data_IF_838305090096
#
_entry.id   IF_838305090096
#
_cell.length_a   1.000
_cell.length_b   1.000
_cell.length_c   1.000
_cell.angle_alpha   90.00
_cell.angle_beta   90.00
_cell.angle_gamma   90.00
#
_symmetry.space_group_name_H-M   'P 1'
#
loop_
_entity.id
_entity.type
_entity.pdbx_description
1 polymer ?
#
# COMPACT_ATOMS: atom_id res chain seq x y z
N UNK A 1 0.07 11.10 -7.21
CA UNK A 1 1.57 11.07 -7.49
C UNK A 1 1.58 10.95 -9.37
N UNK A 2 3.05 11.25 -10.03
CA UNK A 2 3.04 11.14 -11.39
C UNK A 2 4.63 10.99 -11.35
N UNK A 3 5.13 9.66 -11.89
CA UNK A 3 6.49 9.45 -12.24
C UNK A 3 6.37 9.11 -13.69
N UNK A 4 7.40 10.05 -14.10
CA UNK A 4 7.90 9.68 -16.10
C UNK A 4 9.46 9.27 -15.69
N UNK A 5 9.14 8.07 -16.17
CA UNK A 5 10.88 7.28 -16.71
C UNK A 5 11.17 7.14 -17.58
N UNK A 6 11.96 7.77 -18.23
CA UNK A 6 12.68 7.61 -19.35
C UNK A 6 13.62 6.32 -19.16
N UNK A 7 13.67 5.32 -18.02
CA UNK A 7 14.72 3.97 -18.43
C UNK A 7 13.46 2.98 -18.21
N UNK A 8 11.94 3.29 -18.00
CA UNK A 8 11.15 2.12 -18.76
C UNK A 8 11.30 1.53 -19.24
N UNK A 9 11.61 2.71 -20.68
CA UNK A 9 11.67 1.64 -22.07
C UNK A 9 12.55 0.31 -21.71
N UNK A 10 14.01 0.22 -21.52
CA UNK A 10 14.78 -0.42 -21.54
C UNK A 10 14.73 -1.31 -20.15
N UNK A 11 14.23 -1.06 -19.22
CA UNK A 11 13.72 -1.82 -18.13
C UNK A 11 12.43 -3.14 -18.69
N UNK A 12 11.41 -2.58 -19.62
CA UNK A 12 10.64 -3.65 -19.61
C UNK A 12 10.77 -4.32 -20.68
N UNK A 13 11.43 -3.79 -21.67
CA UNK A 13 12.36 -4.39 -22.69
C UNK A 13 13.02 -5.29 -22.42
N UNK A 14 14.26 -4.93 -21.76
CA UNK A 14 15.41 -5.91 -21.04
C UNK A 14 14.76 -7.18 -20.16
N UNK A 15 13.79 -6.53 -19.19
CA UNK A 15 13.31 -8.21 -18.52
C UNK A 15 12.52 -8.85 -19.41
N UNK A 16 11.79 -8.35 -20.31
CA UNK A 16 11.18 -9.50 -21.10
C UNK A 16 11.81 -10.36 -21.81
N UNK A 17 12.77 -9.71 -22.66
CA UNK A 17 13.84 -10.66 -23.66
C UNK A 17 14.26 -11.31 -23.05
N UNK A 18 15.55 -10.89 -21.94
CA UNK A 18 15.88 -11.90 -20.83
C UNK A 18 15.01 -12.86 -20.63
N UNK A 19 14.05 -12.42 -20.12
CA UNK A 19 13.08 -14.14 -19.72
C UNK A 19 13.00 -15.12 -20.94
N UNK A 20 12.84 -14.49 -21.86
CA UNK A 20 12.59 -15.01 -23.14
C UNK A 20 14.10 -15.81 -23.75
N UNK A 21 14.88 -15.28 -23.72
CA UNK A 21 16.20 -15.49 -24.18
C UNK A 21 16.71 -16.95 -23.29
N UNK A 22 16.40 -17.07 -22.06
CA UNK A 22 16.51 -17.78 -21.00
C UNK A 22 15.72 -19.04 -20.95
N UNK A 23 15.02 -19.12 -22.04
CA UNK A 23 13.87 -20.41 -22.37
C UNK A 23 15.06 -21.40 -22.61
N UNK A 24 16.01 -21.18 -23.62
CA UNK A 24 16.56 -21.73 -24.21
C UNK A 24 16.54 -22.24 -25.56
N UNK A 25 17.38 -22.90 -26.32
CA UNK A 25 17.58 -22.80 -27.64
C UNK A 25 16.33 -23.74 -28.74
N UNK A 26 15.90 -24.30 -28.10
CA UNK A 26 14.57 -25.11 -28.08
C UNK A 26 13.23 -24.75 -28.24
N UNK A 27 13.28 -23.03 -27.58
CA UNK A 27 12.20 -22.62 -26.78
C UNK A 27 11.70 -21.46 -28.17
N UNK A 28 10.16 -21.32 -28.44
CA UNK A 28 10.42 -19.92 -29.32
C UNK A 28 11.12 -19.12 -28.93
N UNK A 29 11.82 -18.21 -29.78
CA UNK A 29 11.82 -16.50 -29.89
C UNK A 29 10.84 -16.11 -29.72
N UNK A 30 10.74 -14.88 -28.58
CA UNK A 30 9.93 -14.03 -28.63
C UNK A 30 10.99 -12.72 -28.51
N UNK A 31 10.47 -11.86 -28.77
CA UNK A 31 10.89 -10.38 -28.43
C UNK A 31 10.38 -9.24 -28.23
N UNK A 32 10.20 -8.18 -27.42
CA UNK A 32 9.13 -7.26 -27.82
C UNK A 32 9.70 -5.58 -28.53
N UNK A 33 9.55 -5.03 -28.22
CA UNK A 33 9.73 -3.74 -28.80
C UNK A 33 8.78 -2.54 -28.08
N UNK A 34 9.39 -1.66 -27.43
CA UNK A 34 8.49 -0.70 -26.87
C UNK A 34 8.49 0.72 -27.64
N UNK A 35 7.71 1.14 -28.04
CA UNK A 35 7.81 2.40 -28.82
C UNK A 35 7.84 3.47 -27.95
N UNK A 36 7.52 3.79 -27.01
CA UNK A 36 7.31 4.90 -25.93
C UNK A 36 8.62 5.00 -25.11
N UNK A 37 9.34 6.44 -25.91
CA UNK A 37 10.30 7.22 -25.02
C UNK A 37 10.27 6.89 -23.62
N UNK A 38 9.01 6.71 -23.14
CA UNK A 38 8.94 7.11 -21.50
C UNK A 38 7.14 6.75 -21.38
N UNK A 39 7.21 6.38 -20.06
CA UNK A 39 5.85 5.43 -19.41
C UNK A 39 5.53 6.80 -18.13
N UNK A 40 4.16 7.28 -18.31
CA UNK A 40 3.86 8.25 -17.18
C UNK A 40 2.82 7.59 -16.32
N UNK A 41 3.24 7.11 -15.45
CA UNK A 41 1.46 6.65 -14.39
C UNK A 41 1.31 7.90 -13.14
N UNK A 42 0.03 7.70 -13.07
CA UNK A 42 -0.38 9.15 -12.48
C UNK A 42 -1.36 8.77 -11.62
N UNK A 43 -1.57 8.89 -10.22
CA UNK A 43 -2.61 8.12 -9.02
C UNK A 43 -3.26 9.29 -8.36
N UNK A 44 -4.26 9.53 -8.26
CA UNK A 44 -4.97 10.51 -6.97
C UNK A 44 -5.31 9.36 -5.84
N UNK A 45 -4.76 10.26 -4.87
CA UNK A 45 -5.63 9.37 -3.60
C UNK A 45 -6.42 10.05 -2.47
N UNK A 46 -7.52 10.23 -2.39
CA UNK A 46 -8.13 10.62 -1.10
C UNK A 46 -8.46 10.05 0.15
N UNK A 47 -7.66 10.34 1.38
CA UNK A 47 -6.97 9.13 2.49
C UNK A 47 -8.16 10.14 3.50
N UNK A 48 -9.67 10.27 3.63
CA UNK A 48 -9.85 10.75 4.82
C UNK A 48 -10.24 9.82 5.73
N UNK A 49 -9.62 10.47 7.18
CA UNK A 49 -9.73 9.27 8.68
C UNK A 49 -10.54 10.29 9.42
N UNK A 50 -11.66 9.66 9.99
CA UNK A 50 -12.74 10.02 10.96
C UNK A 50 -12.61 9.26 12.17
N UNK A 51 -12.09 9.95 13.40
CA UNK A 51 -11.86 9.23 14.69
C UNK A 51 -13.29 9.97 15.74
N UNK A 52 -13.45 9.34 16.49
CA UNK A 52 -14.25 9.76 17.93
C UNK A 52 -13.56 9.03 19.13
N UNK A 53 -13.44 9.37 20.03
CA UNK A 53 -13.27 8.75 21.82
C UNK A 53 -14.36 8.95 22.76
N UNK A 54 -14.56 8.09 23.47
CA UNK A 54 -15.20 8.16 25.03
C UNK A 54 -14.06 7.63 25.99
N UNK A 55 -13.64 8.44 26.77
CA UNK A 55 -13.01 7.56 28.22
C UNK A 55 -13.50 8.11 28.96
N UNK A 56 -13.04 7.31 30.49
CA UNK A 56 -13.76 7.84 31.90
C UNK A 56 -12.20 7.58 32.65
N UNK A 57 -12.04 7.89 33.77
CA UNK A 57 -10.83 8.00 34.36
C UNK A 57 -11.03 7.97 36.12
N UNK A 58 -11.16 7.57 36.98
CA UNK A 58 -11.51 7.45 38.78
C UNK A 58 -10.03 7.37 38.98
N UNK A 59 -9.89 8.07 39.59
CA UNK A 59 -8.82 8.46 40.91
C UNK A 59 -8.85 8.07 42.50
N UNK A 60 -8.78 6.82 42.96
CA UNK A 60 -8.80 6.58 44.23
C UNK A 60 -7.82 6.99 45.09
N UNK A 61 -8.01 8.29 46.13
CA UNK A 61 -6.53 8.41 47.09
C UNK A 61 -7.06 8.03 48.38
N UNK A 62 -5.33 8.00 48.90
CA UNK A 62 -5.75 7.11 50.23
C UNK A 62 -5.94 5.73 50.24
N UNK A 63 -6.21 4.97 49.58
CA UNK A 63 -6.74 3.95 49.30
C UNK A 63 -6.20 2.97 50.03
N UNK A 64 -6.24 2.43 50.91
CA UNK A 64 -5.74 1.54 52.03
C UNK A 64 -4.82 2.17 52.91
N UNK A 65 -3.81 3.14 52.36
CA UNK A 65 -2.67 3.73 53.47
C UNK A 65 -2.72 5.46 53.08
N UNK A 66 -2.41 6.18 53.55
CA UNK A 66 -2.50 7.84 53.46
C UNK A 66 -1.11 7.63 52.33
N UNK A 67 -1.58 8.50 51.31
CA UNK A 67 -0.59 8.76 50.40
C UNK A 67 -0.33 7.73 49.14
N UNK A 68 -1.23 6.71 49.02
CA UNK A 68 -1.36 5.93 48.12
C UNK A 68 -2.85 5.86 47.13
N UNK A 69 -2.29 6.63 46.33
CA UNK A 69 -3.62 6.67 44.85
C UNK A 69 -3.31 5.65 44.04
N UNK A 70 -4.14 4.99 43.53
CA UNK A 70 -5.22 4.13 42.60
C UNK A 70 -5.49 4.89 41.33
N UNK A 71 -5.58 5.01 40.13
CA UNK A 71 -6.11 5.52 39.46
C UNK A 71 -6.68 4.23 37.99
N UNK A 72 -7.90 4.33 37.70
CA UNK A 72 -8.27 3.20 36.84
C UNK A 72 -9.10 3.95 35.38
N UNK A 73 -8.86 3.55 34.50
CA UNK A 73 -9.08 4.50 33.38
C UNK A 73 -9.50 3.29 32.10
N UNK A 74 -10.47 3.94 31.21
CA UNK A 74 -11.11 3.16 30.16
C UNK A 74 -11.21 4.14 29.02
N UNK A 75 -10.56 4.01 28.07
CA UNK A 75 -10.53 4.42 26.76
C UNK A 75 -11.33 3.95 25.38
N UNK A 76 -12.47 4.43 24.97
CA UNK A 76 -12.87 3.86 23.77
C UNK A 76 -12.72 4.38 22.48
N UNK A 77 -12.07 4.12 21.60
CA UNK A 77 -11.86 4.83 20.43
C UNK A 77 -12.32 4.12 19.20
N UNK A 78 -12.95 4.89 18.47
CA UNK A 78 -13.44 4.42 17.14
C UNK A 78 -12.69 5.40 16.17
N UNK A 79 -12.05 4.69 15.14
CA UNK A 79 -11.60 5.48 13.94
C UNK A 79 -12.06 4.62 12.43
N UNK A 80 -12.47 5.19 11.49
CA UNK A 80 -13.07 4.99 10.48
C UNK A 80 -11.77 5.52 9.04
N UNK A 81 -10.87 4.61 8.66
CA UNK A 81 -10.52 4.95 7.26
C UNK A 81 -11.09 5.15 6.19
N UNK A 82 -10.82 5.67 5.00
CA UNK A 82 -11.02 5.59 3.95
C UNK A 82 -10.14 5.97 2.65
N UNK A 83 -10.35 5.50 1.47
CA UNK A 83 -9.54 5.66 0.34
C UNK A 83 -10.03 5.85 -0.72
N UNK A 84 -10.32 6.85 -1.68
CA UNK A 84 -10.53 6.55 -2.86
C UNK A 84 -9.31 6.79 -3.88
N UNK A 85 -8.91 5.98 -4.67
CA UNK A 85 -8.20 6.23 -5.29
C UNK A 85 -8.20 5.82 -6.97
N UNK A 86 -7.28 6.52 -7.76
CA UNK A 86 -7.60 6.24 -9.35
C UNK A 86 -6.21 7.02 -9.79
N UNK A 87 -5.81 5.50 -9.91
CA UNK A 87 -4.59 5.67 -10.74
C UNK A 87 -4.81 5.08 -12.32
N UNK A 88 -3.91 5.80 -12.98
CA UNK A 88 -3.61 5.06 -14.61
C UNK A 88 -2.12 5.24 -14.95
N UNK A 89 -2.27 4.82 -15.73
CA UNK A 89 -0.98 4.63 -17.15
C UNK A 89 -1.28 5.09 -18.17
N UNK A 90 -0.20 5.69 -18.89
CA UNK A 90 -0.67 6.35 -20.37
C UNK A 90 -0.22 4.87 -20.55
N UNK A 91 -1.29 4.69 -22.50
CA UNK A 91 -0.98 3.56 -23.38
C UNK A 91 -0.06 3.48 -23.37
N UNK A 92 0.70 2.02 -23.24
CA UNK A 92 1.76 1.01 -24.04
C UNK A 92 1.61 1.46 -25.30
N UNK A 93 2.50 1.90 -25.89
CA UNK A 93 2.79 1.30 -27.77
C UNK A 93 3.61 0.24 -28.13
N UNK A 94 3.75 -1.16 -27.94
CA UNK A 94 4.68 -1.88 -28.23
C UNK A 94 4.77 -2.67 -29.40
N UNK A 95 5.64 -3.59 -30.05
CA UNK A 95 5.37 -4.36 -31.37
C UNK A 95 6.18 -5.96 -30.57
N UNK A 96 5.32 -6.67 -30.79
CA UNK A 96 5.89 -8.12 -30.73
C UNK A 96 5.87 -8.98 -31.62
N UNK A 97 7.21 -9.65 -31.52
CA UNK A 97 8.01 -10.95 -32.15
C UNK A 97 7.62 -12.28 -31.73
N UNK A 98 7.08 -13.34 -32.31
CA UNK A 98 7.22 -14.63 -31.92
C UNK A 98 8.14 -15.47 -33.29
N UNK A 99 9.07 -16.03 -32.89
CA UNK A 99 9.40 -16.87 -33.98
C UNK A 99 9.56 -18.25 -33.66
N UNK A 100 8.91 -19.35 -34.56
CA UNK A 100 9.03 -21.35 -34.28
C UNK A 100 9.31 -21.44 -35.38
N UNK A 101 10.54 -22.20 -34.90
CA UNK A 101 11.16 -22.33 -36.39
C UNK A 101 11.03 -21.87 -38.05
N UNK A 102 10.24 -22.06 -38.81
CA UNK A 102 9.86 -21.16 -40.14
C UNK A 102 8.84 -20.22 -39.64
N UNK A 103 7.81 -20.26 -38.80
CA UNK A 103 6.93 -19.90 -38.09
C UNK A 103 7.82 -18.61 -37.21
N UNK A 104 6.98 -17.42 -38.09
CA UNK A 104 7.76 -15.92 -37.63
C UNK A 104 5.84 -15.55 -37.74
N UNK A 105 5.48 -14.70 -36.38
CA UNK A 105 4.29 -14.09 -36.05
C UNK A 105 5.08 -12.35 -35.58
N UNK A 106 4.82 -11.70 -36.65
CA UNK A 106 5.03 -10.16 -36.04
C UNK A 106 3.56 -9.09 -35.65
N UNK A 107 3.76 -8.78 -34.44
CA UNK A 107 2.12 -8.07 -34.43
C UNK A 107 2.64 -6.64 -33.51
N UNK A 108 2.32 -5.50 -34.52
CA UNK A 108 2.53 -4.46 -34.84
C UNK A 108 1.84 -3.19 -33.96
N UNK A 109 2.11 -2.38 -33.85
CA UNK A 109 1.27 -1.12 -32.84
C UNK A 109 0.31 -1.91 -31.92
N UNK A 110 1.03 -2.55 -30.84
CA UNK A 110 -0.40 -3.04 -30.06
C UNK A 110 -0.42 -1.77 -28.51
N UNK A 111 -1.21 -1.93 -27.99
CA UNK A 111 -1.22 -1.01 -27.31
C UNK A 111 -1.77 -1.54 -25.72
N UNK A 112 -1.14 -1.28 -24.86
CA UNK A 112 -1.48 -1.49 -22.81
C UNK A 112 -1.86 -0.85 -22.92
N UNK A 113 -2.67 -0.49 -22.09
CA UNK A 113 -3.35 0.60 -21.11
C UNK A 113 -3.40 0.04 -19.70
N UNK A 114 -3.70 0.58 -18.47
CA UNK A 114 -3.69 0.12 -17.06
C UNK A 114 -4.74 1.01 -16.02
N UNK A 115 -5.37 0.93 -15.86
CA UNK A 115 -6.21 2.01 -14.81
C UNK A 115 -7.15 0.92 -13.78
N UNK A 116 -6.88 1.81 -12.57
CA UNK A 116 -7.36 0.99 -11.63
C UNK A 116 -7.96 1.90 -10.66
N UNK A 117 -9.32 2.01 -10.44
CA UNK A 117 -9.98 2.92 -9.67
C UNK A 117 -10.72 2.38 -8.61
N UNK A 118 -11.07 3.02 -7.42
CA UNK A 118 -11.95 2.10 -6.24
C UNK A 118 -11.99 3.40 -5.13
N UNK A 119 -13.05 2.58 -4.11
CA UNK A 119 -12.83 2.70 -2.85
C UNK A 119 -12.82 1.65 -1.72
N UNK A 120 -12.05 1.88 -0.70
CA UNK A 120 -11.81 1.25 0.29
C UNK A 120 -12.15 1.79 1.90
N UNK A 121 -12.75 1.50 2.22
CA UNK A 121 -12.99 1.56 3.71
C UNK A 121 -13.09 0.72 4.85
N UNK A 122 -12.15 1.49 6.04
CA UNK A 122 -12.05 0.36 7.18
C UNK A 122 -12.21 1.10 8.39
N UNK A 123 -12.85 0.37 9.33
CA UNK A 123 -13.54 0.79 11.22
C UNK A 123 -12.66 -0.28 11.74
N UNK A 124 -12.13 0.33 12.96
CA UNK A 124 -11.52 -0.06 13.73
C UNK A 124 -11.85 0.23 15.09
N UNK A 125 -12.58 -0.46 16.34
CA UNK A 125 -12.79 -0.28 17.80
C UNK A 125 -11.79 -0.58 18.32
N UNK A 126 -11.15 0.08 19.67
CA UNK A 126 -10.16 -0.32 19.93
C UNK A 126 -10.87 0.54 21.59
N UNK A 127 -10.29 -0.67 22.71
CA UNK A 127 -10.25 -0.51 23.96
C UNK A 127 -9.22 -0.55 24.75
N UNK A 128 -9.20 0.62 25.53
CA UNK A 128 -7.71 1.38 25.62
C UNK A 128 -7.91 1.21 27.59
N UNK A 129 -7.48 0.21 27.77
CA UNK A 129 -7.56 0.21 29.62
C UNK A 129 -6.40 0.65 30.09
N UNK A 130 -6.27 1.61 31.29
CA UNK A 130 -4.93 1.92 31.68
C UNK A 130 -5.14 1.76 33.55
N UNK A 131 -3.91 1.38 33.75
CA UNK A 131 -3.83 1.21 35.62
C UNK A 131 -2.74 1.93 35.88
N UNK A 132 -2.58 2.94 36.88
CA UNK A 132 -1.81 3.71 37.26
C UNK A 132 -2.01 3.29 38.76
N UNK A 133 -0.65 3.50 39.75
CA UNK A 133 -0.59 2.94 40.98
C UNK A 133 0.80 4.82 41.69
N UNK A 134 0.17 5.39 42.81
CA UNK A 134 1.09 6.43 43.04
C UNK A 134 1.45 6.30 44.42
N UNK A 135 2.48 6.31 45.07
CA UNK A 135 2.62 6.74 46.24
C UNK A 135 3.53 7.58 46.76
N UNK A 136 2.45 8.50 47.66
CA UNK A 136 3.92 9.74 48.23
C UNK A 136 4.12 9.69 49.95
N UNK A 137 5.10 9.39 49.68
CA UNK A 137 5.34 9.27 51.25
C UNK A 137 5.55 10.33 51.79
N UNK A 138 6.46 11.69 51.48
CA UNK A 138 6.33 13.16 52.06
C UNK A 138 6.06 14.30 50.95
N UNK A 139 5.59 15.19 51.59
CA UNK A 139 5.47 16.36 50.39
C UNK A 139 6.08 16.55 48.98
N UNK A 140 5.86 16.50 48.55
CA UNK A 140 6.27 16.60 46.87
C UNK A 140 7.34 15.38 46.79
N UNK A 141 7.71 13.81 47.43
CA UNK A 141 8.16 13.15 47.32
C UNK A 141 6.99 11.61 46.89
N UNK A 142 6.82 11.48 45.58
CA UNK A 142 6.11 10.50 45.23
C UNK A 142 7.22 9.36 44.25
N UNK A 143 6.71 8.42 44.05
CA UNK A 143 6.69 7.53 42.87
C UNK A 143 5.32 6.75 42.58
N UNK A 144 5.65 6.41 40.81
CA UNK A 144 4.57 5.82 40.17
C UNK A 144 5.07 4.88 39.23
N UNK A 145 3.40 4.36 39.08
CA UNK A 145 3.64 3.10 38.25
C UNK A 145 2.72 3.14 37.63
N UNK A 146 2.62 2.55 35.89
CA UNK A 146 1.69 2.76 35.21
C UNK A 146 1.74 2.07 33.98
N UNK A 147 0.23 1.24 33.96
CA UNK A 147 0.47 0.38 32.91
C UNK A 147 -0.75 0.51 32.45
N UNK A 148 -0.56 0.94 30.51
CA UNK A 148 -2.12 1.14 29.54
C UNK A 148 -1.38 0.46 28.33
N UNK A 149 -2.85 -0.03 27.81
CA UNK A 149 -2.72 -0.42 26.41
C UNK A 149 -3.06 0.63 25.55
N UNK A 150 -2.00 0.74 24.68
CA UNK A 150 -1.93 1.65 23.45
C UNK A 150 -1.92 1.00 22.14
N UNK A 151 -2.52 1.54 21.26
CA UNK A 151 -2.86 0.90 19.80
C UNK A 151 -2.21 1.97 18.41
N UNK A 152 -1.38 1.68 17.48
CA UNK A 152 -1.49 2.39 16.08
C UNK A 152 -2.40 2.20 15.31
N UNK A 153 -3.20 2.98 14.79
CA UNK A 153 -4.07 2.96 13.60
C UNK A 153 -3.07 2.83 12.92
N UNK A 154 -3.95 1.82 11.34
CA UNK A 154 -3.21 1.45 10.43
C UNK A 154 -3.07 2.32 9.43
N UNK A 155 -2.80 2.55 8.11
CA UNK A 155 -3.19 3.28 7.00
C UNK A 155 -2.59 2.60 5.55
N UNK A 156 -2.91 3.13 4.36
CA UNK A 156 -3.07 3.12 3.10
C UNK A 156 -1.22 2.79 2.50
N UNK A 157 -0.96 2.17 2.63
CA UNK A 157 -0.04 1.72 1.69
C UNK A 157 0.22 2.69 0.03
N UNK A 158 0.11 3.88 -0.66
CA UNK A 158 0.14 4.47 -1.50
C UNK A 158 0.91 4.12 -3.01
N UNK A 159 1.94 3.82 -2.51
CA UNK A 159 3.44 3.43 -3.12
C UNK A 159 2.93 2.08 -3.92
N UNK A 160 2.02 0.88 -3.22
CA UNK A 160 1.69 -0.08 -3.77
C UNK A 160 1.20 -0.30 -5.13
N UNK A 161 0.12 0.72 -5.13
CA UNK A 161 -0.55 1.15 -6.23
C UNK A 161 0.66 1.49 -7.78
N UNK A 162 1.92 1.62 -7.50
CA UNK A 162 2.77 1.58 -8.42
C UNK A 162 2.57 0.08 -9.24
N UNK A 163 3.10 -0.51 -7.98
CA UNK A 163 3.13 -2.49 -8.62
C UNK A 163 1.87 -2.54 -9.31
N UNK A 164 0.59 -2.51 -8.37
CA UNK A 164 -0.50 -3.05 -9.03
C UNK A 164 -1.07 -2.91 -10.64
N UNK A 165 -0.60 -1.38 -10.84
CA UNK A 165 -0.82 -0.37 -12.21
C UNK A 165 0.31 -1.10 -13.33
N UNK A 166 1.23 -1.38 -12.73
CA UNK A 166 2.48 -2.49 -13.41
C UNK A 166 2.28 -3.61 -13.73
N UNK A 167 1.46 -4.21 -13.10
CA UNK A 167 1.09 -5.64 -13.20
C UNK A 167 -0.38 -5.78 -13.97
N UNK A 168 -1.10 -4.90 -13.93
CA UNK A 168 -2.42 -4.56 -15.23
C UNK A 168 -1.77 -4.17 -16.32
N UNK A 169 -0.96 -3.85 -16.57
CA UNK A 169 -0.32 -3.04 -17.51
C UNK A 169 0.50 -4.32 -18.36
N UNK A 170 1.16 -5.41 -17.75
CA UNK A 170 1.16 -6.45 -18.25
C UNK A 170 0.60 -7.30 -18.50
N UNK A 171 -0.59 -7.72 -17.73
CA UNK A 171 -1.78 -8.45 -18.30
C UNK A 171 -2.40 -7.92 -18.97
N UNK A 172 -2.78 -6.32 -19.15
CA UNK A 172 -3.26 -5.44 -20.89
C UNK A 172 -2.22 -6.16 -22.03
N UNK A 173 -0.99 -6.11 -21.63
CA UNK A 173 -0.28 -6.35 -22.77
C UNK A 173 -0.32 -7.89 -23.06
N UNK A 174 -0.15 -8.79 -22.57
CA UNK A 174 -0.77 -10.43 -22.63
C UNK A 174 -1.70 -10.07 -23.46
N UNK A 175 -3.38 -9.64 -22.95
CA UNK A 175 -3.98 -9.71 -23.76
C UNK A 175 -4.25 -8.88 -25.16
N UNK A 176 -3.70 -7.70 -25.46
CA UNK A 176 -3.36 -7.49 -26.54
C UNK A 176 -2.33 -8.27 -27.69
N UNK A 177 -1.26 -9.35 -27.36
CA UNK A 177 -0.55 -10.42 -27.78
C UNK A 177 -2.08 -11.33 -28.32
N UNK A 178 -2.91 -11.65 -27.54
CA UNK A 178 -3.81 -12.94 -28.17
C UNK A 178 -4.39 -12.10 -28.92
N UNK A 179 -5.26 -11.32 -29.34
CA UNK A 179 -5.56 -10.54 -30.40
C UNK A 179 -5.41 -10.89 -31.79
#
# INVERSE_FOLDING_TARGET
>A
IVKDSPLVKETIEGNTNSIFENLGNKAPKMSMSVLNPTLRVSGNFDTPIWNGAIFHQSTFNNLFTKGLSFTIGLRLDYEKMSMKYNSASDPLNFDFNFAMGPMVITAKDLVADAAYNGKLSEDYVQLLPKFALQYEWSKGNNVYATVSKGYRSGGYNVQMFSDIITGQQAHSMVEAIKK
#
